data_IF_319813836457
#
_entry.id   IF_319813836457
#
_cell.length_a   1.000
_cell.length_b   1.000
_cell.length_c   1.000
_cell.angle_alpha   90.00
_cell.angle_beta   90.00
_cell.angle_gamma   90.00
#
_symmetry.space_group_name_H-M   'P 1'
#
loop_
_entity.id
_entity.type
_entity.pdbx_description
1 polymer ?
#
# COMPACT_ATOMS: atom_id res chain seq x y z
N UNK A 1 42.39 42.19 37.51
CA UNK A 1 41.77 41.23 36.22
C UNK A 1 42.19 40.04 36.65
N UNK A 2 41.28 39.15 37.38
CA UNK A 2 41.81 37.44 37.56
C UNK A 2 41.45 36.65 36.01
N UNK A 3 42.36 36.34 35.75
CA UNK A 3 42.26 35.35 34.33
C UNK A 3 41.88 34.37 34.71
N UNK A 4 39.97 33.76 34.29
CA UNK A 4 39.67 32.88 34.50
C UNK A 4 40.41 31.65 33.99
N UNK A 5 41.22 30.69 34.03
CA UNK A 5 41.64 30.10 33.30
C UNK A 5 40.29 29.03 33.01
N UNK A 6 39.81 28.22 31.92
CA UNK A 6 38.98 27.79 31.26
C UNK A 6 39.95 26.17 31.40
N UNK A 7 39.46 25.49 32.26
CA UNK A 7 39.87 23.77 32.67
C UNK A 7 39.48 23.02 31.60
N UNK A 8 40.46 22.75 30.68
CA UNK A 8 40.15 21.58 29.70
C UNK A 8 40.47 20.59 30.21
N UNK A 9 39.31 19.11 30.27
CA UNK A 9 39.40 18.32 30.67
C UNK A 9 39.94 17.33 29.47
N UNK A 10 41.23 16.47 29.98
CA UNK A 10 42.30 15.87 28.72
C UNK A 10 41.45 14.33 28.89
N UNK A 11 41.33 13.92 30.07
CA UNK A 11 40.52 12.62 29.68
C UNK A 11 38.97 12.33 29.34
N UNK A 12 38.88 11.36 28.57
CA UNK A 12 37.22 10.92 28.61
C UNK A 12 36.79 10.61 29.70
N UNK A 13 35.61 11.03 30.28
CA UNK A 13 35.08 10.04 31.17
C UNK A 13 34.42 9.28 30.63
N UNK A 14 34.38 8.01 31.16
CA UNK A 14 33.65 7.22 30.90
C UNK A 14 32.11 7.61 30.71
N UNK A 15 31.33 7.12 30.05
CA UNK A 15 30.03 6.88 29.91
C UNK A 15 29.23 7.02 30.77
N UNK A 16 28.59 7.66 31.45
CA UNK A 16 27.63 6.81 32.68
C UNK A 16 26.33 6.61 31.82
N UNK A 17 25.43 5.63 32.43
CA UNK A 17 24.48 5.04 32.17
C UNK A 17 23.61 6.51 32.61
N UNK A 18 22.54 6.75 31.32
CA UNK A 18 21.41 7.83 31.71
C UNK A 18 20.92 7.50 32.69
N UNK A 19 20.37 8.41 33.73
CA UNK A 19 19.50 7.92 34.87
C UNK A 19 18.14 7.67 34.25
N UNK A 20 17.64 6.65 35.46
CA UNK A 20 16.20 6.44 35.37
C UNK A 20 15.04 6.56 34.24
N UNK A 21 14.87 8.07 35.43
CA UNK A 21 13.99 9.09 34.83
C UNK A 21 13.95 10.04 33.24
N UNK A 22 15.10 9.57 32.51
CA UNK A 22 14.95 9.61 30.85
C UNK A 22 15.38 8.27 30.48
N UNK A 23 14.99 6.82 30.79
CA UNK A 23 14.92 5.63 30.13
C UNK A 23 13.82 5.18 30.20
N UNK A 24 13.62 4.48 28.76
CA UNK A 24 12.31 3.53 28.91
C UNK A 24 10.85 4.62 28.89
N UNK A 25 9.70 3.85 28.79
CA UNK A 25 8.77 4.43 29.20
C UNK A 25 8.48 5.89 29.91
N UNK A 26 8.84 5.36 31.34
CA UNK A 26 8.66 6.47 32.27
C UNK A 26 9.82 7.61 31.98
N UNK A 27 10.56 7.76 31.35
CA UNK A 27 11.41 8.56 30.84
C UNK A 27 11.20 9.60 29.43
N UNK A 28 10.50 8.63 28.65
CA UNK A 28 10.11 9.33 27.63
C UNK A 28 8.51 9.77 28.34
N UNK A 29 7.54 9.45 28.99
CA UNK A 29 6.22 10.17 29.64
C UNK A 29 6.67 11.49 30.97
N UNK A 30 7.55 11.18 31.31
CA UNK A 30 8.53 12.57 32.17
C UNK A 30 8.62 13.67 31.17
N UNK A 31 9.95 13.27 30.19
CA UNK A 31 10.19 14.15 28.97
C UNK A 31 8.92 14.83 28.57
N UNK A 32 7.58 14.30 28.07
CA UNK A 32 7.06 14.40 27.10
C UNK A 32 5.61 15.21 27.88
N UNK A 33 5.36 14.82 29.05
CA UNK A 33 4.42 15.32 30.16
C UNK A 33 4.65 15.58 30.85
N UNK A 34 5.97 16.18 31.65
CA UNK A 34 6.11 16.79 33.03
C UNK A 34 7.13 17.28 32.76
N UNK A 35 8.04 17.31 31.88
CA UNK A 35 9.41 18.29 31.74
C UNK A 35 8.98 19.70 31.60
N UNK A 36 7.72 20.03 31.80
CA UNK A 36 7.45 21.52 31.69
C UNK A 36 7.63 22.16 33.18
N UNK A 37 7.61 21.44 34.12
CA UNK A 37 6.91 21.67 35.67
C UNK A 37 8.57 22.77 36.41
N UNK A 38 9.04 22.50 35.48
CA UNK A 38 10.20 23.62 35.92
C UNK A 38 9.85 25.08 35.75
N UNK A 39 8.73 25.30 34.60
CA UNK A 39 8.38 26.51 33.98
C UNK A 39 6.77 27.05 34.40
N UNK A 40 6.67 26.91 35.38
CA UNK A 40 5.50 27.42 36.51
C UNK A 40 5.40 28.79 36.69
N UNK A 41 7.07 29.46 36.33
CA UNK A 41 6.86 31.03 36.92
C UNK A 41 6.20 31.74 35.79
N UNK A 42 6.25 31.55 34.78
CA UNK A 42 5.27 32.37 34.01
C UNK A 42 4.12 32.06 33.39
N UNK A 43 3.05 33.03 33.47
CA UNK A 43 1.32 32.76 33.32
C UNK A 43 0.80 32.12 32.19
N UNK A 44 1.50 32.43 31.21
CA UNK A 44 1.69 31.47 29.74
C UNK A 44 1.76 30.35 29.62
N UNK A 45 2.69 30.01 30.26
CA UNK A 45 3.16 28.47 30.06
C UNK A 45 2.45 27.75 31.23
N UNK A 46 2.05 28.13 32.34
CA UNK A 46 1.18 27.32 33.25
C UNK A 46 0.27 27.30 32.71
N UNK A 47 -0.77 28.12 32.17
CA UNK A 47 -1.63 27.65 31.75
C UNK A 47 -1.98 26.64 30.19
N UNK A 48 -0.97 26.90 29.52
CA UNK A 48 -0.59 25.76 28.60
C UNK A 48 -0.50 24.51 28.89
N UNK A 49 0.32 24.24 30.43
CA UNK A 49 0.58 22.86 30.79
C UNK A 49 -0.54 22.23 31.95
N UNK A 50 -1.63 23.09 32.41
CA UNK A 50 -2.30 22.87 32.49
C UNK A 50 -3.36 22.52 31.71
N UNK A 51 -3.34 22.94 30.85
CA UNK A 51 -4.87 22.58 29.01
C UNK A 51 -4.06 20.84 28.65
N UNK A 52 -2.71 20.96 28.51
CA UNK A 52 -2.30 20.20 27.95
C UNK A 52 -2.29 18.76 29.24
N UNK A 53 -2.37 19.02 30.34
CA UNK A 53 -2.19 17.97 31.30
C UNK A 53 -3.97 17.26 31.75
N UNK A 54 -4.58 18.45 31.27
CA UNK A 54 -6.20 17.92 31.51
C UNK A 54 -6.72 17.55 30.08
N UNK A 55 -6.29 17.71 28.99
CA UNK A 55 -6.18 17.36 27.32
C UNK A 55 -5.94 15.83 27.12
N UNK A 56 -4.85 15.70 28.37
CA UNK A 56 -3.96 14.23 28.34
C UNK A 56 -4.84 13.24 29.25
N UNK A 57 -5.42 13.98 30.58
CA UNK A 57 -6.14 13.11 31.31
C UNK A 57 -7.61 12.48 30.62
N UNK A 58 -8.50 13.70 29.89
CA UNK A 58 -9.20 13.55 29.35
C UNK A 58 -9.08 12.12 28.24
N UNK A 59 -8.09 12.58 27.55
CA UNK A 59 -7.73 11.68 26.83
C UNK A 59 -7.39 9.75 26.39
N UNK A 60 -6.69 9.72 27.91
CA UNK A 60 -6.61 8.81 28.67
C UNK A 60 -7.53 8.29 29.02
N UNK A 61 -9.33 8.84 29.44
CA UNK A 61 -10.02 8.28 30.24
C UNK A 61 -10.91 8.09 29.04
N UNK A 62 -10.50 8.83 27.63
CA UNK A 62 -11.92 8.39 27.26
C UNK A 62 -10.98 7.39 26.31
N UNK A 63 -9.85 7.31 25.95
CA UNK A 63 -9.37 6.22 24.79
C UNK A 63 -9.12 5.11 26.08
N UNK A 64 -9.10 4.90 27.55
CA UNK A 64 -9.30 3.74 28.16
C UNK A 64 -10.67 2.85 28.42
N UNK A 65 -11.42 4.17 28.27
CA UNK A 65 -13.37 3.32 28.08
C UNK A 65 -13.14 2.83 26.80
N UNK A 66 -12.82 3.47 25.80
CA UNK A 66 -13.16 2.80 24.32
C UNK A 66 -11.93 1.31 24.33
N UNK A 67 -10.98 1.38 25.01
CA UNK A 67 -10.25 -0.05 24.72
C UNK A 67 -11.01 -1.11 26.31
N UNK A 68 -11.24 -1.15 27.04
CA UNK A 68 -12.12 -1.49 28.13
C UNK A 68 -13.67 -2.12 26.86
N UNK A 69 -14.52 -1.27 26.28
CA UNK A 69 -15.18 -1.58 25.61
C UNK A 69 -14.57 -2.37 24.34
N UNK A 70 -13.57 -2.20 23.77
CA UNK A 70 -13.16 -3.18 22.56
C UNK A 70 -12.81 -5.01 22.91
N UNK A 71 -11.95 -4.82 24.27
CA UNK A 71 -11.83 -5.93 24.87
C UNK A 71 -13.06 -6.42 25.63
N UNK A 72 -13.88 -6.05 26.29
CA UNK A 72 -15.47 -6.29 26.66
C UNK A 72 -15.92 -7.19 25.08
N UNK A 73 -16.37 -6.35 24.53
CA UNK A 73 -17.02 -6.66 23.23
C UNK A 73 -16.36 -7.83 22.13
N UNK A 74 -14.82 -8.10 22.14
CA UNK A 74 -14.06 -9.09 21.36
C UNK A 74 -13.44 -10.24 22.31
N UNK A 75 -13.45 -10.12 23.73
CA UNK A 75 -13.05 -11.28 24.46
C UNK A 75 -14.28 -11.40 25.66
N UNK A 76 -14.79 -10.67 25.97
CA UNK A 76 -15.50 -11.14 27.63
C UNK A 76 -16.91 -11.38 27.20
N UNK A 77 -17.36 -10.37 26.17
CA UNK A 77 -18.84 -10.55 25.34
C UNK A 77 -19.14 -11.54 24.38
N UNK A 78 -18.07 -11.94 23.86
CA UNK A 78 -17.71 -12.65 22.63
C UNK A 78 -17.85 -14.12 23.03
N UNK A 79 -18.67 -14.65 21.64
CA UNK A 79 -19.25 -16.07 21.55
C UNK A 79 -17.68 -16.95 20.86
N UNK A 80 -17.16 -18.04 21.16
CA UNK A 80 -16.15 -19.08 20.84
C UNK A 80 -15.90 -20.09 20.38
N UNK A 81 -16.96 -20.68 20.71
CA UNK A 81 -17.12 -22.15 20.55
C UNK A 81 -18.54 -22.11 19.59
N UNK A 82 -18.57 -22.92 18.97
CA UNK A 82 -19.82 -23.41 18.17
C UNK A 82 -20.16 -24.79 18.36
N UNK A 83 -20.48 -25.51 19.29
CA UNK A 83 -20.95 -26.85 19.61
C UNK A 83 -21.14 -27.41 17.94
N UNK A 84 -22.14 -27.13 17.55
CA UNK A 84 -22.79 -27.55 16.34
C UNK A 84 -22.27 -27.34 14.58
N UNK A 85 -20.79 -26.54 15.08
CA UNK A 85 -19.98 -26.58 13.90
C UNK A 85 -20.21 -24.82 12.71
N UNK A 86 -19.75 -24.10 13.34
CA UNK A 86 -19.26 -23.17 12.41
C UNK A 86 -20.42 -22.28 11.75
N UNK A 87 -21.77 -22.20 12.39
CA UNK A 87 -23.12 -21.81 11.95
C UNK A 87 -23.35 -20.13 12.33
N UNK A 88 -23.92 -19.22 11.50
CA UNK A 88 -23.79 -18.20 11.89
C UNK A 88 -24.95 -17.90 13.23
N UNK A 89 -26.21 -19.36 13.47
CA UNK A 89 -26.81 -18.96 13.88
C UNK A 89 -26.58 -19.24 15.53
N UNK A 90 -25.17 -19.72 16.34
CA UNK A 90 -24.70 -19.55 16.95
C UNK A 90 -24.38 -18.22 17.99
N UNK A 91 -24.36 -17.23 17.12
CA UNK A 91 -24.72 -15.98 17.62
C UNK A 91 -25.94 -15.29 16.83
N UNK A 92 -26.93 -15.66 16.83
CA UNK A 92 -28.33 -14.96 16.64
C UNK A 92 -28.55 -14.77 18.04
N UNK A 93 -29.53 -13.55 18.24
CA UNK A 93 -30.15 -13.24 19.17
C UNK A 93 -31.30 -13.68 19.93
N UNK A 94 -32.25 -13.77 20.24
CA UNK A 94 -33.75 -14.06 20.26
C UNK A 94 -34.32 -13.44 19.97
N UNK A 95 -34.19 -12.14 19.33
CA UNK A 95 -34.19 -11.01 18.38
C UNK A 95 -34.40 -12.04 16.90
N UNK A 96 -33.92 -12.83 16.64
CA UNK A 96 -33.34 -13.20 15.63
C UNK A 96 -33.58 -14.85 15.57
N UNK A 97 -34.04 -15.64 16.40
CA UNK A 97 -34.40 -16.57 16.47
C UNK A 97 -33.30 -17.81 16.98
N UNK A 98 -32.39 -17.09 17.75
CA UNK A 98 -31.06 -17.41 18.43
C UNK A 98 -31.73 -17.97 20.36
N UNK A 99 -30.33 -18.11 20.40
CA UNK A 99 -30.96 -18.16 21.94
C UNK A 99 -29.81 -17.08 22.95
N UNK A 100 -29.03 -16.44 22.33
CA UNK A 100 -28.39 -15.12 22.78
C UNK A 100 -29.66 -14.15 23.53
N UNK A 101 -28.97 -13.02 24.33
CA UNK A 101 -29.17 -12.37 24.92
C UNK A 101 -30.52 -11.53 24.29
N UNK A 102 -31.53 -10.17 24.06
CA UNK A 102 -31.61 -9.34 22.82
C UNK A 102 -30.66 -8.63 22.95
N UNK A 103 -30.30 -8.07 23.69
CA UNK A 103 -29.23 -6.89 23.90
C UNK A 103 -27.44 -7.63 23.96
N UNK A 104 -27.20 -8.61 23.24
CA UNK A 104 -26.22 -9.15 23.44
C UNK A 104 -25.35 -7.86 21.83
N UNK A 105 -24.14 -7.69 22.09
CA UNK A 105 -23.77 -7.02 21.21
C UNK A 105 -21.83 -7.97 21.45
N UNK A 106 -21.49 -8.75 21.38
CA UNK A 106 -20.06 -9.67 21.37
C UNK A 106 -19.89 -10.24 20.41
N UNK A 107 -18.64 -9.81 20.02
CA UNK A 107 -17.70 -10.55 18.94
C UNK A 107 -18.47 -11.80 18.35
N UNK A 108 -18.53 -12.56 17.05
CA UNK A 108 -19.24 -13.98 16.90
C UNK A 108 -17.19 -14.13 16.06
N UNK A 109 -16.89 -15.51 17.17
CA UNK A 109 -15.53 -15.66 16.48
C UNK A 109 -15.72 -16.55 15.76
N UNK A 110 -17.53 -17.68 15.73
CA UNK A 110 -17.35 -18.82 15.27
C UNK A 110 -17.40 -18.90 13.20
N UNK A 111 -18.15 -17.38 13.08
CA UNK A 111 -18.62 -16.63 12.00
C UNK A 111 -17.11 -16.42 11.33
N UNK A 112 -16.19 -15.42 12.06
CA UNK A 112 -14.87 -15.44 11.10
C UNK A 112 -14.33 -16.23 11.27
N UNK A 113 -14.34 -17.29 11.96
CA UNK A 113 -13.32 -18.61 11.69
C UNK A 113 -14.23 -19.24 10.45
N UNK A 114 -15.27 -19.30 10.28
CA UNK A 114 -15.87 -20.52 9.72
C UNK A 114 -15.91 -19.74 8.00
N UNK A 115 -15.27 -18.58 8.20
CA UNK A 115 -14.93 -17.03 6.37
C UNK A 115 -13.65 -17.15 6.53
N UNK A 116 -13.07 -17.45 7.23
CA UNK A 116 -11.58 -17.20 7.10
C UNK A 116 -10.79 -17.19 6.07
N UNK A 117 -11.04 -18.27 5.65
CA UNK A 117 -10.23 -18.47 4.09
C UNK A 117 -11.21 -17.46 2.78
N UNK A 118 -12.80 -16.98 2.70
CA UNK A 118 -13.02 -16.16 1.72
C UNK A 118 -12.72 -14.65 2.47
N UNK A 119 -11.96 -14.56 3.93
CA UNK A 119 -11.70 -13.22 4.35
C UNK A 119 -10.00 -13.25 3.92
N UNK A 120 -9.57 -14.09 3.81
CA UNK A 120 -8.28 -14.04 3.00
C UNK A 120 -7.55 -14.55 1.65
N UNK A 121 -8.19 -15.30 1.40
CA UNK A 121 -7.93 -15.29 -0.45
C UNK A 121 -9.06 -15.75 -1.06
N UNK A 122 -10.73 -14.91 -0.65
CA UNK A 122 -11.50 -14.35 -1.72
C UNK A 122 -12.18 -16.30 -1.65
N UNK A 123 -12.70 -16.49 -2.81
CA UNK A 123 -13.57 -17.67 -3.97
C UNK A 123 -12.48 -18.68 -4.30
N UNK A 124 -10.99 -18.27 -4.03
CA UNK A 124 -9.92 -19.25 -4.92
C UNK A 124 -10.13 -21.09 -4.19
N UNK A 125 -9.82 -21.56 -5.30
CA UNK A 125 -10.27 -23.48 -4.67
C UNK A 125 -9.28 -23.86 -4.06
N UNK A 126 -9.35 -24.70 -3.20
CA UNK A 126 -8.71 -24.93 -1.87
C UNK A 126 -7.19 -25.49 -2.16
N UNK A 127 -7.60 -26.47 -3.87
CA UNK A 127 -6.17 -26.73 -4.25
C UNK A 127 -5.21 -26.14 -5.09
N UNK A 128 -5.76 -24.51 -5.32
CA UNK A 128 -5.06 -23.97 -5.46
C UNK A 128 -4.31 -22.73 -4.57
N UNK A 129 -4.60 -22.89 -3.28
CA UNK A 129 -4.09 -22.01 -2.15
C UNK A 129 -2.80 -21.94 -1.98
N UNK A 130 -1.95 -23.10 -2.53
CA UNK A 130 -1.24 -22.92 -1.96
C UNK A 130 -0.19 -21.56 -2.94
N UNK A 131 -0.55 -21.36 -4.06
CA UNK A 131 -0.40 -20.35 -4.85
C UNK A 131 -0.33 -18.51 -4.58
N UNK A 132 -1.42 -18.76 -4.00
CA UNK A 132 -1.47 -17.33 -2.94
C UNK A 132 -1.08 -17.78 -1.79
N UNK A 133 -0.61 -18.52 -0.64
CA UNK A 133 0.40 -18.61 -0.06
C UNK A 133 1.85 -18.75 -0.65
N UNK A 134 2.26 -18.93 -1.48
CA UNK A 134 3.37 -18.83 -1.88
C UNK A 134 3.64 -17.18 -2.39
N UNK A 135 2.87 -16.36 -3.07
CA UNK A 135 2.41 -14.77 -2.98
C UNK A 135 2.92 -14.34 -1.65
N UNK A 136 1.92 -14.50 -0.63
CA UNK A 136 1.89 -13.82 0.90
C UNK A 136 3.50 -13.83 1.11
N UNK A 137 3.67 -15.09 1.45
CA UNK A 137 4.87 -15.69 1.88
C UNK A 137 6.46 -14.49 0.95
N UNK A 138 6.45 -14.66 -0.26
CA UNK A 138 7.00 -13.67 -0.76
C UNK A 138 6.98 -12.26 -0.57
N UNK A 139 5.81 -11.89 -0.73
CA UNK A 139 5.42 -10.88 -0.01
C UNK A 139 5.94 -10.23 1.67
N UNK A 140 5.61 -10.98 2.43
CA UNK A 140 6.10 -10.66 3.45
C UNK A 140 7.46 -11.50 4.08
N UNK A 141 8.08 -11.94 3.10
CA UNK A 141 9.34 -12.38 3.38
C UNK A 141 10.53 -10.97 2.66
N UNK A 142 10.08 -10.42 1.65
CA UNK A 142 10.98 -9.47 0.98
C UNK A 142 10.50 -8.31 1.64
N UNK A 143 9.60 -7.90 1.93
CA UNK A 143 8.94 -6.80 2.40
C UNK A 143 10.21 -6.93 4.02
N UNK A 144 9.89 -7.71 5.17
CA UNK A 144 10.98 -7.93 6.28
C UNK A 144 12.26 -7.52 6.25
N UNK A 145 12.24 -8.80 4.63
CA UNK A 145 14.13 -8.33 4.56
C UNK A 145 14.64 -6.67 4.54
N UNK A 146 13.64 -5.76 3.49
CA UNK A 146 13.71 -4.45 3.44
C UNK A 146 13.92 -3.80 4.56
N UNK A 147 13.04 -4.42 5.58
CA UNK A 147 12.77 -3.63 6.65
C UNK A 147 13.73 -3.94 7.65
N UNK A 148 14.71 -4.92 7.52
CA UNK A 148 15.48 -5.19 8.59
C UNK A 148 16.99 -4.47 8.00
N UNK A 149 17.25 -3.75 9.04
CA UNK A 149 18.37 -2.51 8.59
C UNK A 149 19.81 -3.04 8.56
N UNK A 150 20.29 -4.51 8.95
CA UNK A 150 21.29 -5.26 8.80
C UNK A 150 21.41 -5.91 7.54
N UNK A 151 20.07 -6.03 6.91
CA UNK A 151 20.15 -7.02 5.39
C UNK A 151 21.38 -6.61 4.67
N UNK A 152 22.08 -7.37 4.28
CA UNK A 152 23.18 -7.11 3.21
C UNK A 152 22.62 -7.08 1.63
N UNK A 153 22.64 -6.44 0.97
CA UNK A 153 22.26 -6.62 -0.73
C UNK A 153 20.57 -5.91 -0.65
N UNK A 154 19.85 -5.32 0.83
CA UNK A 154 18.64 -4.39 -0.11
C UNK A 154 18.42 -3.95 -0.62
N UNK A 155 18.92 -3.18 -1.48
CA UNK A 155 18.53 -2.84 -2.58
C UNK A 155 18.40 -3.88 -3.77
N UNK A 156 18.89 -4.63 -3.92
CA UNK A 156 18.78 -5.94 -4.87
C UNK A 156 17.29 -6.22 -4.54
N UNK A 157 16.95 -6.49 -3.52
CA UNK A 157 15.82 -7.47 -3.29
C UNK A 157 14.69 -6.09 -3.20
N UNK A 158 15.05 -5.11 -2.84
CA UNK A 158 14.02 -3.66 -3.51
C UNK A 158 13.43 -4.07 -4.87
N UNK A 159 14.91 -3.86 -5.41
CA UNK A 159 14.84 -4.25 -6.86
C UNK A 159 14.13 -5.14 -7.51
N UNK A 160 14.11 -6.42 -6.63
CA UNK A 160 13.75 -7.64 -7.48
C UNK A 160 11.78 -7.58 -6.74
N UNK A 161 11.82 -7.03 -5.91
CA UNK A 161 10.28 -7.16 -5.39
C UNK A 161 9.43 -6.21 -5.77
N UNK A 162 10.10 -4.84 -7.18
CA UNK A 162 9.51 -3.68 -7.59
C UNK A 162 9.42 -4.86 -9.12
N UNK A 163 10.18 -5.39 -9.41
CA UNK A 163 10.03 -6.06 -11.12
C UNK A 163 9.90 -7.21 -11.28
N UNK A 164 10.23 -8.15 -10.19
CA UNK A 164 10.27 -9.47 -10.72
C UNK A 164 9.36 -10.25 -9.85
N UNK A 165 8.89 -9.99 -8.72
CA UNK A 165 7.84 -10.21 -7.95
C UNK A 165 6.50 -10.04 -8.29
N UNK A 166 6.07 -9.08 -8.77
CA UNK A 166 4.57 -8.74 -9.49
C UNK A 166 4.44 -9.34 -10.49
N UNK A 167 5.54 -9.96 -11.14
CA UNK A 167 5.78 -11.13 -12.64
C UNK A 167 5.08 -12.24 -11.84
N UNK A 168 5.88 -12.77 -10.66
CA UNK A 168 6.16 -14.06 -10.65
C UNK A 168 4.54 -13.69 -9.58
N UNK A 169 4.06 -13.16 -9.15
CA UNK A 169 2.73 -13.22 -8.32
C UNK A 169 1.45 -13.57 -8.87
N UNK A 170 1.81 -12.81 -10.50
CA UNK A 170 0.42 -12.69 -11.46
C UNK A 170 0.58 -13.87 -12.23
N UNK A 171 1.75 -14.54 -12.37
CA UNK A 171 1.71 -15.93 -13.18
C UNK A 171 1.30 -16.75 -12.17
N UNK A 172 1.29 -16.78 -10.75
CA UNK A 172 0.88 -17.76 -9.64
C UNK A 172 -0.71 -17.94 -9.33
N UNK A 173 -1.01 -16.17 -9.77
CA UNK A 173 -2.72 -16.45 -8.85
C UNK A 173 -3.44 -16.55 -10.59
N UNK A 174 -2.87 -15.62 -11.25
CA UNK A 174 -4.00 -16.32 -12.76
C UNK A 174 -3.50 -17.46 -13.07
N UNK A 175 -2.34 -18.02 -13.35
CA UNK A 175 -1.83 -19.15 -14.13
C UNK A 175 -1.49 -19.07 -15.36
N UNK A 176 -1.44 -17.73 -15.66
CA UNK A 176 -0.99 -17.54 -16.84
C UNK A 176 -1.14 -17.86 -18.00
N UNK A 177 -0.76 -18.20 -19.28
CA UNK A 177 -1.79 -19.00 -20.34
C UNK A 177 -3.04 -18.33 -20.92
N UNK A 178 -2.50 -16.95 -21.16
CA UNK A 178 -3.29 -15.87 -21.96
C UNK A 178 -3.44 -15.68 -23.19
N UNK A 179 -4.83 -15.87 -23.74
CA UNK A 179 -4.76 -16.25 -25.15
C UNK A 179 -4.55 -14.51 -25.83
N UNK A 180 -2.91 -14.51 -26.04
CA UNK A 180 -2.37 -13.16 -26.78
C UNK A 180 -2.66 -13.50 -28.02
N UNK A 181 -2.99 -12.63 -28.71
CA UNK A 181 -3.22 -12.66 -30.01
C UNK A 181 -1.94 -12.90 -30.86
N UNK A 182 -1.22 -13.75 -31.62
CA UNK A 182 -0.49 -14.06 -32.85
C UNK A 182 0.25 -12.83 -33.21
N UNK A 183 -1.18 -11.84 -33.63
CA UNK A 183 -0.97 -11.06 -34.75
C UNK A 183 -0.37 -9.13 -33.47
N UNK A 184 -0.47 -9.31 -32.70
CA UNK A 184 -0.11 -8.49 -31.42
C UNK A 184 1.49 -8.29 -31.16
N UNK A 185 1.74 -10.05 -30.74
CA UNK A 185 3.22 -10.17 -31.14
C UNK A 185 4.31 -9.81 -32.25
N UNK A 186 3.32 -10.26 -33.43
CA UNK A 186 4.16 -9.52 -34.68
C UNK A 186 4.52 -8.00 -34.75
N UNK A 187 3.33 -7.22 -34.37
CA UNK A 187 2.86 -6.35 -34.29
C UNK A 187 3.73 -5.46 -33.87
N UNK A 188 3.85 -5.76 -32.11
CA UNK A 188 4.70 -4.80 -30.99
C UNK A 188 6.61 -5.50 -31.42
N UNK A 189 6.88 -6.70 -32.03
CA UNK A 189 8.18 -7.15 -32.35
C UNK A 189 8.79 -6.24 -33.80
N UNK A 190 7.77 -6.35 -34.69
CA UNK A 190 8.09 -5.37 -35.89
C UNK A 190 8.31 -3.80 -35.47
N UNK A 191 7.44 -3.48 -34.47
CA UNK A 191 7.59 -1.76 -34.05
C UNK A 191 8.52 -1.72 -33.31
N UNK A 192 9.45 -2.54 -32.25
CA UNK A 192 10.73 -2.83 -31.73
C UNK A 192 11.62 -2.82 -32.77
N UNK A 193 11.69 -3.49 -33.84
CA UNK A 193 12.59 -3.71 -34.45
C UNK A 193 12.93 -1.89 -35.27
N UNK A 194 11.64 -1.89 -35.40
CA UNK A 194 11.59 -0.67 -36.40
C UNK A 194 12.40 0.28 -35.57
N UNK A 195 11.76 0.31 -34.55
CA UNK A 195 12.72 1.68 -33.23
C UNK A 195 13.57 1.30 -33.12
N UNK A 196 14.38 0.28 -32.84
CA UNK A 196 15.91 -0.10 -32.60
C UNK A 196 16.62 0.23 -33.66
N UNK A 197 16.33 -0.16 -35.08
CA UNK A 197 17.10 0.54 -36.28
C UNK A 197 16.95 2.06 -36.35
N UNK A 198 16.07 2.72 -36.43
CA UNK A 198 15.61 3.99 -36.19
C UNK A 198 17.04 4.91 -35.26
N UNK A 199 16.81 4.50 -33.71
CA UNK A 199 17.48 4.63 -32.83
C UNK A 199 19.22 4.47 -33.18
N UNK A 200 19.51 2.98 -33.57
CA UNK A 200 20.85 2.95 -34.45
C UNK A 200 21.40 3.48 -35.20
N UNK A 201 20.53 3.60 -36.49
CA UNK A 201 20.90 4.30 -37.95
C UNK A 201 21.18 6.34 -36.95
N UNK A 202 20.13 6.48 -36.92
CA UNK A 202 20.18 7.85 -35.83
C UNK A 202 21.53 8.10 -34.54
N UNK A 203 22.30 7.20 -34.31
CA UNK A 203 22.98 7.28 -33.44
C UNK A 203 24.57 7.10 -34.34
N UNK A 204 24.45 6.85 -35.23
CA UNK A 204 25.39 6.74 -36.60
C UNK A 204 25.28 7.70 -36.95
N UNK A 205 24.55 8.72 -37.19
CA UNK A 205 24.25 10.41 -37.93
C UNK A 205 24.27 10.00 -39.23
N UNK A 206 23.32 8.72 -39.65
CA UNK A 206 22.69 8.71 -41.40
C UNK A 206 21.66 9.40 -41.00
N UNK A 207 21.20 10.17 -40.35
CA UNK A 207 19.61 11.07 -40.98
C UNK A 207 19.61 12.39 -40.26
N UNK A 208 21.52 12.87 -39.86
CA UNK A 208 21.49 14.02 -39.19
C UNK A 208 21.46 14.59 -38.09
N UNK A 209 21.81 15.76 -37.85
CA UNK A 209 22.06 16.49 -36.22
C UNK A 209 20.99 15.98 -35.63
N UNK A 210 19.64 16.57 -36.25
CA UNK A 210 18.67 16.50 -35.78
C UNK A 210 18.12 15.38 -35.21
N UNK A 211 18.26 13.96 -35.83
CA UNK A 211 18.08 12.72 -35.34
C UNK A 211 18.51 12.23 -34.19
N UNK A 212 19.90 12.61 -34.51
CA UNK A 212 20.71 12.02 -33.11
C UNK A 212 20.60 12.54 -31.82
N UNK A 213 20.28 13.76 -31.98
CA UNK A 213 19.74 14.52 -30.43
C UNK A 213 18.29 13.18 -29.60
N UNK A 214 17.49 12.59 -30.86
CA UNK A 214 16.54 11.91 -30.23
C UNK A 214 17.16 10.29 -30.50
N UNK A 215 18.21 9.68 -30.73
CA UNK A 215 18.56 8.58 -30.49
C UNK A 215 18.74 8.13 -29.10
N UNK A 216 18.67 8.22 -28.23
CA UNK A 216 18.21 8.15 -26.49
C UNK A 216 17.17 7.89 -26.87
N UNK A 217 16.14 8.19 -26.79
CA UNK A 217 14.62 8.51 -26.81
C UNK A 217 14.04 7.17 -27.87
N UNK A 218 14.37 6.75 -29.12
CA UNK A 218 14.45 6.28 -29.62
C UNK A 218 14.95 4.37 -28.62
N UNK A 219 15.59 4.90 -28.38
CA UNK A 219 16.75 3.48 -27.72
C UNK A 219 15.64 3.30 -26.66
N UNK A 220 15.33 4.29 -26.19
CA UNK A 220 14.50 4.05 -24.71
C UNK A 220 13.45 3.45 -25.10
N UNK A 221 12.96 3.71 -25.77
CA UNK A 221 11.03 3.53 -26.03
C UNK A 221 11.40 2.19 -26.62
N UNK A 222 12.29 1.99 -28.02
CA UNK A 222 12.62 0.32 -28.05
C UNK A 222 12.88 -0.58 -26.90
N UNK A 223 13.65 0.15 -25.32
CA UNK A 223 13.51 -0.91 -24.46
C UNK A 223 12.45 -1.04 -23.84
N UNK A 224 11.47 0.14 -23.91
CA UNK A 224 10.36 -0.28 -22.62
C UNK A 224 9.58 -1.44 -23.70
N UNK A 225 9.91 -1.26 -25.13
CA UNK A 225 8.64 -2.31 -26.00
C UNK A 225 9.02 -3.82 -26.04
N UNK A 226 10.49 -3.18 -25.54
CA UNK A 226 11.48 -4.67 -25.51
C UNK A 226 10.87 -5.35 -24.40
N UNK A 227 10.50 -4.73 -23.47
CA UNK A 227 10.26 -5.33 -22.12
C UNK A 227 8.98 -5.83 -21.80
N UNK A 228 7.92 -4.79 -22.57
CA UNK A 228 6.59 -5.07 -22.75
C UNK A 228 6.58 -6.69 -24.09
N UNK A 229 7.00 -6.69 -24.78
CA UNK A 229 7.19 -7.77 -25.54
C UNK A 229 7.52 -8.81 -25.00
N UNK A 230 8.86 -9.04 -23.93
CA UNK A 230 9.06 -9.80 -23.30
C UNK A 230 7.81 -10.50 -22.07
N UNK A 231 7.41 -9.66 -21.55
CA UNK A 231 6.01 -9.68 -20.39
C UNK A 231 5.14 -9.97 -21.27
N UNK A 232 4.45 -9.96 -23.05
CA UNK A 232 3.37 -10.50 -23.58
C UNK A 232 3.77 -12.31 -23.85
N UNK A 233 5.19 -12.62 -24.02
CA UNK A 233 5.41 -14.10 -24.34
C UNK A 233 5.76 -14.24 -23.02
N UNK A 234 5.87 -13.67 -21.80
CA UNK A 234 5.82 -14.30 -20.89
C UNK A 234 5.17 -15.26 -20.03
N UNK A 235 3.51 -14.41 -20.43
CA UNK A 235 2.34 -14.59 -19.76
C UNK A 235 1.44 -15.17 -20.85
N UNK A 236 1.88 -15.57 -22.17
CA UNK A 236 1.52 -16.56 -23.32
C UNK A 236 2.09 -18.00 -23.04
N UNK A 237 2.72 -17.96 -22.14
CA UNK A 237 3.03 -19.44 -22.13
C UNK A 237 2.60 -20.18 -20.71
N UNK A 238 2.49 -21.54 -21.37
CA UNK A 238 1.60 -22.83 -20.29
C UNK A 238 2.04 -22.87 -19.22
N UNK A 239 2.50 -22.87 -17.81
CA UNK A 239 3.26 -23.60 -17.14
C UNK A 239 2.35 -24.56 -16.81
N UNK A 240 1.14 -24.90 -17.27
CA UNK A 240 0.81 -26.19 -16.49
C UNK A 240 -0.02 -26.00 -15.25
N UNK A 241 -0.24 -24.60 -15.02
CA UNK A 241 -1.43 -24.12 -13.73
C UNK A 241 -2.81 -23.70 -13.73
N UNK A 242 -3.30 -24.33 -13.24
CA UNK A 242 -5.29 -23.91 -13.88
C UNK A 242 -5.18 -22.56 -13.80
N UNK A 243 -6.00 -22.09 -14.35
CA UNK A 243 -6.39 -20.79 -15.00
C UNK A 243 -7.43 -20.38 -13.57
N UNK A 244 -6.92 -19.23 -12.47
CA UNK A 244 -7.90 -18.91 -11.51
C UNK A 244 -8.82 -17.28 -12.03
N UNK A 245 -9.69 -17.27 -12.13
CA UNK A 245 -10.54 -15.80 -12.67
C UNK A 245 -9.79 -14.87 -11.56
N UNK A 246 -9.93 -13.92 -11.75
CA UNK A 246 -10.03 -12.57 -11.02
C UNK A 246 -11.10 -12.46 -10.70
N UNK A 247 -12.23 -12.63 -10.61
CA UNK A 247 -13.32 -12.60 -9.97
C UNK A 247 -13.54 -13.46 -8.61
N UNK A 248 -12.78 -14.37 -8.62
CA UNK A 248 -12.56 -15.61 -7.79
C UNK A 248 -11.31 -14.85 -6.94
N UNK A 249 -10.78 -13.82 -7.21
CA UNK A 249 -9.60 -13.27 -5.90
C UNK A 249 -10.73 -12.00 -4.98
N UNK A 250 -10.31 -11.61 -3.54
CA UNK A 250 -11.19 -11.43 -2.45
C UNK A 250 -10.42 -11.08 -1.40
N UNK A 251 -11.22 -10.91 -0.42
CA UNK A 251 -10.47 -10.77 1.07
C UNK A 251 -8.88 -9.98 0.47
N UNK A 252 -7.99 -10.55 2.52
CA UNK A 252 -7.03 -9.63 2.15
C UNK A 252 -5.84 -9.77 0.74
N UNK A 253 -6.29 -10.49 0.22
CA UNK A 253 -5.17 -10.89 -1.03
C UNK A 253 -5.67 -9.75 -2.04
N UNK A 254 -6.84 -9.41 -2.83
CA UNK A 254 -7.05 -8.24 -3.53
C UNK A 254 -6.68 -6.93 -2.67
N UNK A 255 -7.18 -6.63 -1.29
CA UNK A 255 -6.96 -5.61 -0.78
C UNK A 255 -5.01 -5.33 -1.02
N UNK A 256 -4.33 -6.25 -0.22
CA UNK A 256 -3.36 -6.13 -0.45
C UNK A 256 -2.43 -6.05 -2.26
N UNK A 257 -2.97 -6.45 -3.01
CA UNK A 257 -2.72 -6.12 -4.66
C UNK A 257 -2.77 -5.23 -4.71
N UNK A 258 -4.11 -4.45 -4.61
CA UNK A 258 -4.58 -3.38 -4.85
C UNK A 258 -4.00 -1.92 -4.69
N UNK A 259 -3.83 -2.31 -2.79
CA UNK A 259 -2.72 -1.16 -2.10
C UNK A 259 -1.25 -0.77 -2.84
N UNK A 260 -0.48 -2.35 -3.05
CA UNK A 260 0.81 -2.44 -3.59
C UNK A 260 0.31 -1.87 -4.38
N UNK A 261 -0.15 -2.34 -5.75
CA UNK A 261 0.07 -1.37 -7.04
C UNK A 261 -0.05 -0.39 -7.20
N UNK A 262 -1.25 0.35 -6.29
CA UNK A 262 -1.61 1.66 -6.21
C UNK A 262 -0.21 2.48 -5.61
N UNK A 263 0.38 2.07 -4.59
CA UNK A 263 1.74 2.46 -4.01
C UNK A 263 2.78 2.80 -5.02
N UNK A 264 2.90 1.59 -5.69
CA UNK A 264 3.76 1.46 -6.41
C UNK A 264 3.79 2.65 -8.06
N UNK A 265 2.57 2.61 -8.31
CA UNK A 265 2.28 3.21 -9.38
C UNK A 265 2.18 5.07 -9.22
N UNK A 266 1.42 5.19 -7.63
CA UNK A 266 1.85 6.81 -7.83
C UNK A 266 2.86 6.99 -7.38
N UNK A 267 3.94 6.51 -6.98
CA UNK A 267 5.43 7.20 -6.51
C UNK A 267 5.90 7.90 -8.05
N UNK A 268 5.85 7.24 -9.22
CA UNK A 268 6.67 7.89 -10.10
C UNK A 268 5.66 8.70 -10.91
N UNK A 269 4.66 8.83 -10.86
CA UNK A 269 3.90 9.51 -11.13
C UNK A 269 3.49 10.76 -9.92
N UNK A 270 4.14 10.67 -9.03
CA UNK A 270 4.35 11.92 -7.61
C UNK A 270 5.69 12.55 -7.91
N UNK A 271 6.42 11.76 -8.11
CA UNK A 271 7.83 12.10 -9.01
C UNK A 271 7.98 13.33 -9.73
N UNK A 272 7.08 12.73 -10.60
CA UNK A 272 6.96 13.44 -12.14
C UNK A 272 6.19 14.94 -11.94
N UNK A 273 5.45 14.67 -11.29
CA UNK A 273 3.96 15.74 -10.94
C UNK A 273 5.14 16.78 -9.72
N UNK A 274 5.46 16.46 -9.15
CA UNK A 274 6.73 16.93 -8.05
C UNK A 274 7.40 18.09 -8.71
N UNK A 275 8.22 17.52 -9.91
CA UNK A 275 9.13 17.82 -10.51
C UNK A 275 8.90 18.92 -11.59
N UNK A 276 7.64 18.60 -12.08
CA UNK A 276 6.80 19.44 -12.80
C UNK A 276 6.18 20.34 -12.12
N UNK A 277 5.71 20.67 -11.28
CA UNK A 277 5.87 21.87 -10.00
C UNK A 277 6.61 22.87 -10.19
N UNK A 278 7.95 22.07 -10.01
CA UNK A 278 9.03 23.09 -9.63
C UNK A 278 9.70 23.67 -10.85
N UNK A 279 9.85 22.92 -12.34
CA UNK A 279 9.62 23.17 -13.56
C UNK A 279 9.77 25.37 -13.97
N UNK A 280 10.70 25.56 -14.54
CA UNK A 280 10.64 26.69 -15.23
C UNK A 280 10.14 26.96 -16.21
N UNK A 281 9.23 26.01 -16.70
CA UNK A 281 8.00 26.19 -17.73
C UNK A 281 6.58 26.38 -17.07
N UNK A 282 5.72 27.78 -17.41
CA UNK A 282 4.73 28.21 -16.58
C UNK A 282 3.83 26.82 -17.09
N UNK A 283 3.42 26.51 -17.95
CA UNK A 283 2.57 25.63 -18.61
C UNK A 283 2.45 24.48 -17.61
N UNK A 284 3.47 24.07 -17.59
CA UNK A 284 4.17 22.53 -16.87
C UNK A 284 3.86 22.78 -15.35
N UNK A 285 3.92 23.59 -14.97
CA UNK A 285 3.75 24.07 -13.18
C UNK A 285 2.93 24.24 -12.84
N UNK A 286 1.59 24.97 -13.85
CA UNK A 286 0.05 25.56 -13.75
C UNK A 286 -0.32 24.04 -13.65
N UNK A 287 -0.19 23.24 -14.65
CA UNK A 287 -1.11 21.93 -15.08
C UNK A 287 -0.78 21.18 -14.03
N UNK A 288 0.51 20.69 -13.33
CA UNK A 288 0.99 19.61 -12.30
C UNK A 288 0.34 20.45 -10.74
N UNK A 289 0.30 21.49 -10.60
CA UNK A 289 -0.17 22.42 -9.66
C UNK A 289 -1.51 21.97 -9.25
N UNK A 290 -2.44 22.58 -10.49
CA UNK A 290 -4.09 22.29 -10.43
C UNK A 290 -4.04 20.84 -10.50
N UNK A 291 -3.43 19.73 -10.66
CA UNK A 291 -3.80 18.15 -10.88
C UNK A 291 -3.36 18.22 -9.34
N UNK A 292 -2.07 18.49 -8.27
CA UNK A 292 -1.90 17.88 -7.29
C UNK A 292 -3.26 18.38 -6.34
N UNK A 293 -3.66 20.14 -6.45
CA UNK A 293 -4.47 20.34 -5.54
C UNK A 293 -5.42 19.84 -5.95
N UNK A 294 -6.59 19.64 -7.21
CA UNK A 294 -7.38 19.05 -7.06
C UNK A 294 -7.71 17.81 -6.82
N UNK A 295 -6.73 16.66 -6.46
CA UNK A 295 -6.82 15.87 -6.22
C UNK A 295 -6.46 15.33 -4.76
N UNK A 296 -6.09 16.91 -4.15
CA UNK A 296 -6.38 17.18 -2.48
C UNK A 296 -7.22 17.44 -2.38
N UNK A 297 -7.76 18.25 -2.58
CA UNK A 297 -9.23 18.59 -2.69
C UNK A 297 -10.37 17.58 -2.50
N UNK A 298 -10.26 16.81 -3.12
CA UNK A 298 -11.04 16.09 -3.18
C UNK A 298 -11.53 14.79 -2.19
N UNK A 299 -12.45 14.57 -1.40
CA UNK A 299 -12.59 13.49 -0.29
C UNK A 299 -12.20 12.29 -1.08
N UNK A 300 -11.38 11.17 -0.59
CA UNK A 300 -10.63 9.77 -1.40
C UNK A 300 -12.57 8.93 -1.27
N UNK A 301 -13.49 9.00 -0.46
CA UNK A 301 -14.88 8.79 -0.19
C UNK A 301 -15.39 8.97 -1.71
N UNK A 302 -15.84 10.38 -1.80
CA UNK A 302 -16.27 11.07 -3.37
C UNK A 302 -15.86 10.38 -4.62
N UNK A 303 -14.50 10.12 -4.85
CA UNK A 303 -13.70 9.35 -5.70
C UNK A 303 -14.19 7.92 -5.79
N UNK A 304 -14.06 6.89 -4.88
CA UNK A 304 -14.71 5.81 -4.57
C UNK A 304 -16.02 5.73 -4.90
N UNK A 305 -17.01 6.61 -4.79
CA UNK A 305 -18.25 6.26 -5.38
C UNK A 305 -18.79 6.38 -6.63
N UNK A 306 -17.83 7.90 -6.87
CA UNK A 306 -17.61 8.14 -8.62
C UNK A 306 -16.85 7.37 -9.41
N UNK A 307 -15.97 6.62 -9.28
CA UNK A 307 -15.31 4.89 -9.41
C UNK A 307 -16.58 3.92 -9.83
N UNK A 308 -17.07 3.90 -8.60
CA UNK A 308 -17.84 2.43 -8.53
C UNK A 308 -19.37 2.60 -9.09
N UNK A 309 -20.03 3.79 -8.99
CA UNK A 309 -21.41 4.00 -9.32
C UNK A 309 -21.69 4.81 -10.56
N UNK A 310 -21.18 6.18 -10.65
CA UNK A 310 -20.63 7.34 -12.20
C UNK A 310 -20.37 6.66 -13.08
N UNK A 311 -19.33 5.98 -12.98
CA UNK A 311 -18.49 5.21 -14.29
C UNK A 311 -18.87 4.49 -15.46
N UNK A 312 -19.44 3.67 -13.94
CA UNK A 312 -20.39 2.29 -14.81
C UNK A 312 -21.58 2.48 -15.39
N UNK A 313 -22.77 3.31 -14.60
CA UNK A 313 -23.67 4.14 -15.15
C UNK A 313 -23.51 4.91 -16.01
N UNK A 314 -22.61 5.84 -16.69
CA UNK A 314 -22.60 6.80 -17.80
C UNK A 314 -21.95 5.33 -18.78
N UNK A 315 -21.22 4.24 -18.30
CA UNK A 315 -20.56 3.34 -19.36
C UNK A 315 -22.38 2.74 -20.25
N UNK A 316 -23.02 2.19 -19.25
CA UNK A 316 -24.01 1.60 -19.66
C UNK A 316 -25.31 2.35 -20.42
N UNK A 317 -25.13 4.05 -19.83
CA UNK A 317 -26.19 4.76 -20.40
C UNK A 317 -25.45 5.54 -21.94
N UNK A 318 -24.07 5.46 -22.36
CA UNK A 318 -23.67 5.70 -23.73
C UNK A 318 -23.68 4.19 -24.25
N UNK A 319 -23.29 3.50 -24.08
CA UNK A 319 -23.91 2.30 -24.74
C UNK A 319 -25.34 1.99 -24.74
N UNK A 320 -26.54 2.60 -24.98
CA UNK A 320 -27.52 2.17 -25.53
C UNK A 320 -27.53 1.43 -26.86
N UNK A 321 -28.11 0.47 -26.57
CA UNK A 321 -28.05 -0.66 -27.96
C UNK A 321 -28.61 0.25 -28.73
N UNK A 322 -28.76 0.57 -29.89
CA UNK A 322 -29.48 1.31 -31.19
C UNK A 322 -29.68 -0.12 -32.00
N UNK A 323 -30.04 -1.71 -31.70
CA UNK A 323 -30.52 -2.56 -31.58
C UNK A 323 -31.30 -2.56 -31.05
N UNK A 324 -32.40 -2.23 -30.70
CA UNK A 324 -33.91 -3.28 -30.72
C UNK A 324 -34.49 -3.70 -32.24
N UNK A 325 -33.61 -4.56 -32.60
CA UNK A 325 -34.60 -4.97 -33.79
C UNK A 325 -35.53 -6.49 -33.04
N UNK A 326 -37.00 -5.88 -33.40
CA UNK A 326 -37.66 -6.99 -33.25
C UNK A 326 -37.72 -8.14 -33.43
#
# INVERSE_FOLDING_TARGET
>A
METKYSFVRKDLVSEQPPPLTQVGITGWLWRNLFSSMSNFTTVTSSVQSILMIILTIWLLYFCGGQLISIIDFAIISAVWSDPDGLKREVCATVKQGGDLPADWYGACWPFIFAKKKFLIYGRIPNEELWRANLVYAGLFIGMGYIIWEKGQGRKWVGLGMLTLFPVIALILLTGANFDISFNLIIWTGTLLITLYLIGYFSSRNYFGEIFEQFSILFNFLALILFLFLALLILFSIDYGLAPIDTLDWGGLLLTLLIAITGIVASLPIGIVLALGRRSNMPIARVLCTVFIEFWRGIPLITVLFAASVLIPVSYTHLTLPTNREV
#
